data_IF_953059103525
#
_entry.id   IF_953059103525
#
_cell.length_a   1.000
_cell.length_b   1.000
_cell.length_c   1.000
_cell.angle_alpha   90.00
_cell.angle_beta   90.00
_cell.angle_gamma   90.00
#
_symmetry.space_group_name_H-M   'P 1'
#
loop_
_entity.id
_entity.type
_entity.pdbx_description
1 polymer ?
#
# COMPACT_ATOMS: atom_id res chain seq x y z
N UNK A 1 -21.20 5.43 16.81
CA UNK A 1 -20.03 5.17 16.79
C UNK A 1 -19.28 6.33 15.53
N UNK A 2 -18.67 7.23 15.42
CA UNK A 2 -17.97 8.09 14.53
C UNK A 2 -17.07 7.33 13.49
N UNK A 3 -17.29 7.09 12.52
CA UNK A 3 -15.87 6.62 11.30
C UNK A 3 -14.96 7.55 11.78
N UNK A 4 -13.78 6.67 12.38
CA UNK A 4 -12.21 7.66 12.21
C UNK A 4 -11.94 7.76 10.72
N UNK A 5 -12.02 9.24 10.62
CA UNK A 5 -10.98 9.74 9.18
C UNK A 5 -9.89 8.80 8.80
N UNK A 6 -9.44 8.48 7.82
CA UNK A 6 -7.93 7.88 7.44
C UNK A 6 -7.27 8.79 7.47
N UNK A 7 -5.92 8.79 7.55
CA UNK A 7 -4.52 9.93 7.24
C UNK A 7 -4.25 9.71 6.14
N UNK A 8 -3.51 10.55 5.92
CA UNK A 8 -3.23 10.76 4.26
C UNK A 8 -2.14 9.06 4.14
N UNK A 9 -1.07 8.81 5.35
CA UNK A 9 -0.07 8.08 5.35
C UNK A 9 -0.91 6.25 5.43
N UNK A 10 -1.93 6.37 5.92
CA UNK A 10 -3.23 5.21 6.33
C UNK A 10 -3.81 5.26 4.54
N UNK A 11 -4.04 6.08 4.07
CA UNK A 11 -4.59 5.92 2.44
C UNK A 11 -3.33 5.51 0.94
N UNK A 12 -1.88 6.33 1.60
CA UNK A 12 -1.13 5.68 0.62
C UNK A 12 -0.34 3.98 0.80
N UNK A 13 -0.44 3.90 2.21
CA UNK A 13 -0.15 2.45 2.56
C UNK A 13 -1.60 1.42 1.84
N UNK A 14 -2.86 2.31 1.91
CA UNK A 14 -3.73 1.02 1.95
C UNK A 14 -3.53 1.13 -0.02
N UNK A 15 -3.32 2.25 -0.36
CA UNK A 15 -3.13 2.42 -1.88
C UNK A 15 -2.00 1.40 -2.70
N UNK A 16 -0.98 1.24 -1.51
CA UNK A 16 0.74 0.83 -2.25
C UNK A 16 0.16 -0.66 -1.94
N UNK A 17 -0.51 -1.08 -0.84
CA UNK A 17 -1.11 -2.67 -0.68
C UNK A 17 -2.23 -3.46 -1.55
N UNK A 18 -2.82 -2.63 -2.67
CA UNK A 18 -3.57 -2.80 -3.01
C UNK A 18 -3.33 -3.01 -4.93
N UNK A 19 -1.79 -2.29 -4.76
CA UNK A 19 -0.82 -2.22 -5.64
C UNK A 19 -0.37 -3.47 -5.75
N UNK A 20 0.16 -3.76 -4.54
CA UNK A 20 1.26 -4.75 -4.67
C UNK A 20 0.66 -6.18 -4.29
N UNK A 21 -0.52 -6.30 -3.90
CA UNK A 21 -1.33 -7.71 -3.68
C UNK A 21 -2.53 -7.88 -4.05
N UNK A 22 -2.85 -6.87 -4.79
CA UNK A 22 -4.66 -6.82 -5.47
C UNK A 22 -4.52 -7.91 -6.75
N UNK A 23 -5.27 -8.16 -7.04
CA UNK A 23 -5.67 -9.52 -8.27
C UNK A 23 -5.99 -8.29 -9.46
N UNK A 24 -5.21 -8.88 -10.59
CA UNK A 24 -5.65 -8.48 -12.23
C UNK A 24 -7.03 -8.93 -12.54
N UNK A 25 -7.77 -9.63 -11.68
CA UNK A 25 -9.05 -10.47 -12.40
C UNK A 25 -9.96 -9.23 -13.32
N UNK A 26 -10.21 -8.17 -12.84
CA UNK A 26 -10.98 -6.99 -13.22
C UNK A 26 -10.62 -6.54 -14.65
N UNK A 27 -9.27 -5.95 -14.37
CA UNK A 27 -8.62 -6.17 -15.98
C UNK A 27 -8.53 -7.02 -16.88
N UNK A 28 -8.31 -8.14 -16.40
CA UNK A 28 -8.79 -9.54 -17.62
C UNK A 28 -9.81 -9.77 -17.89
N UNK A 29 -11.24 -9.75 -17.26
CA UNK A 29 -12.36 -9.39 -17.50
C UNK A 29 -12.67 -8.56 -18.82
N UNK A 30 -12.31 -7.26 -18.18
CA UNK A 30 -12.36 -6.15 -18.98
C UNK A 30 -11.78 -6.95 -20.79
N UNK A 31 -11.15 -7.26 -20.51
CA UNK A 31 -10.16 -7.80 -22.42
C UNK A 31 -11.36 -8.26 -22.84
N UNK A 32 -12.24 -9.01 -22.47
CA UNK A 32 -12.83 -9.81 -22.72
C UNK A 32 -14.88 -9.36 -22.76
N UNK A 33 -15.15 -8.34 -22.60
CA UNK A 33 -16.41 -7.72 -22.49
C UNK A 33 -16.65 -7.14 -23.90
N UNK A 34 -18.20 -7.24 -24.23
CA UNK A 34 -18.42 -6.12 -24.81
C UNK A 34 -18.53 -4.65 -24.86
N UNK A 35 -18.74 -3.87 -25.55
CA UNK A 35 -18.45 -2.38 -25.15
C UNK A 35 -19.70 -1.92 -24.44
N UNK A 36 -20.96 -2.72 -24.48
CA UNK A 36 -22.52 -2.54 -24.07
C UNK A 36 -21.95 -2.82 -22.48
N UNK A 37 -21.41 -3.83 -21.99
CA UNK A 37 -21.03 -4.67 -20.83
C UNK A 37 -20.51 -3.89 -20.03
N UNK A 38 -19.00 -3.01 -20.64
CA UNK A 38 -18.23 -2.56 -20.50
C UNK A 38 -18.91 -0.82 -19.44
N UNK A 39 -19.57 -0.44 -20.67
CA UNK A 39 -20.58 0.64 -20.19
C UNK A 39 -20.94 0.42 -19.03
N UNK A 40 -21.77 -0.56 -18.53
CA UNK A 40 -22.89 -1.25 -17.45
C UNK A 40 -21.97 -1.28 -16.24
N UNK A 41 -21.02 -1.91 -16.91
CA UNK A 41 -20.05 -2.94 -15.27
C UNK A 41 -19.01 -1.75 -15.02
N UNK A 42 -18.55 -0.95 -16.06
CA UNK A 42 -17.04 -0.47 -15.49
C UNK A 42 -16.88 0.10 -14.23
N UNK A 43 -18.38 0.92 -13.13
CA UNK A 43 -17.85 1.19 -12.29
C UNK A 43 -17.76 0.18 -11.48
N UNK A 44 -18.18 -0.99 -11.27
CA UNK A 44 -17.78 -2.05 -10.58
C UNK A 44 -16.49 -2.41 -10.31
N UNK A 45 -15.91 -2.26 -11.80
CA UNK A 45 -14.36 -2.95 -12.33
C UNK A 45 -13.21 -2.14 -10.85
N UNK A 46 -12.65 -3.12 -10.43
CA UNK A 46 -11.39 -2.79 -9.27
C UNK A 46 -10.11 -2.44 -10.50
N UNK A 47 -9.87 -1.15 -11.24
CA UNK A 47 -9.04 -1.35 -12.06
C UNK A 47 -7.58 -0.51 -11.21
N UNK A 48 -7.57 -0.42 -10.16
CA UNK A 48 -6.44 0.10 -9.59
C UNK A 48 -4.77 -0.08 -10.09
N UNK A 49 -4.93 -1.54 -10.47
CA UNK A 49 -3.61 -1.96 -10.51
C UNK A 49 -3.27 -1.47 -12.20
N UNK A 50 -3.98 -0.66 -13.27
CA UNK A 50 -3.99 -0.49 -14.31
C UNK A 50 -3.44 0.78 -14.06
N UNK A 51 -2.22 1.07 -15.45
CA UNK A 51 -1.54 2.53 -15.56
C UNK A 51 -2.05 2.87 -16.87
N UNK A 52 -2.30 2.28 -17.79
CA UNK A 52 -2.62 2.51 -19.31
C UNK A 52 -4.03 1.76 -19.45
N UNK A 53 -4.91 2.05 -20.43
CA UNK A 53 -5.74 1.34 -21.27
C UNK A 53 -5.71 2.21 -23.07
N UNK A 54 -5.34 1.60 -23.45
CA UNK A 54 -5.17 1.44 -25.07
C UNK A 54 -6.13 0.72 -26.40
N UNK A 55 -7.08 1.67 -27.29
CA UNK A 55 -7.21 0.60 -28.47
C UNK A 55 -6.88 0.96 -29.20
N UNK A 56 -5.53 0.50 -29.97
CA UNK A 56 -4.80 0.53 -31.67
C UNK A 56 -5.91 0.33 -32.62
N UNK A 57 -5.64 1.00 -33.24
CA UNK A 57 -6.38 0.68 -34.65
C UNK A 57 -6.87 -0.36 -35.27
N UNK A 58 -6.06 -1.61 -34.81
CA UNK A 58 -6.86 -3.26 -34.97
C UNK A 58 -7.96 -3.78 -34.12
N UNK A 59 -8.60 -2.67 -33.22
CA UNK A 59 -9.51 -3.05 -32.61
C UNK A 59 -9.04 -3.65 -31.40
N UNK A 60 -8.30 -4.33 -31.11
CA UNK A 60 -7.58 -4.87 -29.91
C UNK A 60 -7.58 -3.95 -28.71
N UNK A 61 -7.25 -4.57 -27.38
CA UNK A 61 -7.18 -3.78 -26.18
C UNK A 61 -5.92 -4.37 -25.44
N UNK A 62 -5.52 -2.90 -25.28
CA UNK A 62 -4.14 -3.13 -24.61
C UNK A 62 -4.10 -2.40 -23.19
N UNK A 63 -3.80 -3.42 -22.32
CA UNK A 63 -4.16 -2.82 -21.08
C UNK A 63 -2.35 -3.29 -19.93
N UNK A 64 -2.18 -2.07 -19.76
CA UNK A 64 -0.44 -2.25 -18.68
C UNK A 64 -0.81 -1.75 -17.31
N UNK A 65 -0.06 -2.65 -16.79
CA UNK A 65 -0.55 -2.72 -15.27
C UNK A 65 0.90 -1.83 -14.43
N UNK A 66 0.49 -0.76 -13.21
CA UNK A 66 1.71 -0.49 -12.51
C UNK A 66 2.54 -1.95 -11.69
N UNK A 67 4.20 -1.44 -12.08
CA UNK A 67 5.02 -2.25 -11.17
C UNK A 67 4.53 -2.55 -9.71
N UNK A 68 4.74 -4.10 -9.61
CA UNK A 68 4.29 -4.35 -8.83
C UNK A 68 5.55 -4.24 -7.53
N UNK A 69 6.80 -4.92 -7.68
CA UNK A 69 7.74 -4.68 -7.39
C UNK A 69 8.63 -3.34 -6.50
N UNK A 70 7.74 -2.23 -7.05
CA UNK A 70 8.05 -1.09 -6.83
C UNK A 70 6.96 -0.40 -5.79
N UNK A 71 5.72 -1.01 -5.87
CA UNK A 71 4.99 -1.13 -4.56
C UNK A 71 5.36 -1.95 -3.38
N UNK A 72 5.90 -3.17 -3.53
CA UNK A 72 6.75 -3.30 -2.38
C UNK A 72 7.72 -2.85 -1.73
N UNK A 73 8.54 -2.37 -2.98
CA UNK A 73 9.94 -1.72 -1.89
C UNK A 73 9.31 -0.23 -1.10
N UNK A 74 8.35 0.29 -1.81
CA UNK A 74 7.65 1.74 -1.05
C UNK A 74 6.74 0.79 0.51
N UNK A 75 6.57 0.38 0.34
CA UNK A 75 5.71 -0.31 1.46
C UNK A 75 7.08 -0.69 2.58
N UNK A 76 8.12 -1.33 1.79
CA UNK A 76 9.11 -1.45 2.99
C UNK A 76 9.52 -0.21 3.64
N UNK A 77 10.35 0.30 2.62
CA UNK A 77 10.36 1.71 3.01
C UNK A 77 9.69 2.23 4.00
N UNK A 78 8.61 2.61 3.89
CA UNK A 78 7.62 3.05 4.89
C UNK A 78 7.81 2.30 5.73
N UNK A 79 7.69 1.10 6.47
CA UNK A 79 7.33 -0.14 7.82
C UNK A 79 9.49 0.57 8.43
N UNK A 80 10.57 0.68 7.27
CA UNK A 80 11.37 0.36 7.91
C UNK A 80 11.47 1.83 9.12
N UNK A 81 11.26 2.97 8.15
CA UNK A 81 11.42 4.29 8.50
C UNK A 81 10.30 4.51 10.18
N UNK A 82 9.78 3.67 10.11
CA UNK A 82 8.42 3.41 11.26
C UNK A 82 9.11 3.33 12.48
N UNK A 83 10.31 1.97 12.10
CA UNK A 83 10.85 1.00 13.33
C UNK A 83 12.27 2.31 13.27
N UNK A 84 12.77 2.95 12.66
CA UNK A 84 14.30 3.73 12.99
C UNK A 84 13.44 4.90 13.79
N UNK A 85 11.99 5.07 14.13
CA UNK A 85 11.90 6.24 15.22
C UNK A 85 12.82 5.93 16.38
N UNK A 86 13.39 7.01 16.46
CA UNK A 86 14.83 6.86 18.03
C UNK A 86 14.53 6.65 19.14
N UNK A 87 12.90 6.57 19.36
CA UNK A 87 12.24 6.24 20.77
C UNK A 87 13.04 4.61 21.26
N UNK A 88 13.12 4.02 20.09
CA UNK A 88 13.95 2.27 20.74
C UNK A 88 15.23 2.98 21.28
N UNK A 89 15.93 3.35 20.77
CA UNK A 89 17.50 4.23 21.54
C UNK A 89 17.35 4.81 22.75
N UNK A 90 16.18 5.93 22.98
CA UNK A 90 16.11 6.67 24.01
C UNK A 90 15.42 5.99 24.86
N UNK A 91 14.80 5.06 24.98
CA UNK A 91 14.26 4.04 25.75
C UNK A 91 15.32 3.37 26.20
N UNK A 92 16.29 2.92 25.42
CA UNK A 92 17.18 1.97 26.03
C UNK A 92 18.22 2.61 26.65
N UNK A 93 18.41 3.92 26.33
CA UNK A 93 19.42 4.78 27.11
C UNK A 93 18.10 4.95 28.60
N UNK A 94 17.03 5.73 28.88
CA UNK A 94 16.75 5.36 30.16
C UNK A 94 16.22 3.94 30.68
N UNK A 95 16.32 3.21 30.17
CA UNK A 95 16.42 1.74 30.92
C UNK A 95 17.66 1.43 31.40
N UNK A 96 18.91 2.21 30.73
CA UNK A 96 19.86 1.65 31.26
C UNK A 96 20.42 2.80 32.82
N UNK A 97 19.72 3.98 32.47
CA UNK A 97 19.85 5.08 33.30
C UNK A 97 19.31 4.33 34.54
N UNK A 98 17.88 3.83 34.68
CA UNK A 98 16.72 3.49 35.71
C UNK A 98 17.87 2.00 36.68
N UNK A 99 18.35 1.37 36.04
CA UNK A 99 18.81 -0.03 36.40
C UNK A 99 20.36 0.37 36.75
N UNK A 100 20.98 1.10 36.64
CA UNK A 100 21.79 1.85 37.42
C UNK A 100 22.28 2.81 38.57
N UNK A 101 20.55 3.48 38.70
CA UNK A 101 19.87 4.06 39.49
C UNK A 101 19.84 2.73 41.02
N UNK A 102 19.24 1.84 40.86
CA UNK A 102 18.45 0.99 41.45
C UNK A 102 19.49 -0.04 42.51
N UNK A 103 20.91 -0.30 41.35
CA UNK A 103 22.34 -1.15 41.99
C UNK A 103 22.41 -0.28 42.85
N UNK A 104 23.03 1.61 43.01
CA UNK A 104 23.26 2.47 44.06
C UNK A 104 22.68 2.25 45.02
N UNK A 105 20.76 2.22 44.68
CA UNK A 105 20.46 2.38 46.63
C UNK A 105 20.38 1.31 47.25
N UNK A 106 20.98 0.41 47.02
CA UNK A 106 20.82 -1.05 47.88
C UNK A 106 21.87 -1.46 48.69
N UNK A 107 23.10 -0.98 48.68
CA UNK A 107 24.24 -1.11 49.29
C UNK A 107 24.05 -0.09 50.51
#
# INVERSE_FOLDING_TARGET
MAKKKMTLEEQIEKGLTELAFGSCCDAVKLLFMSEDEIMQKLPKLKLINVSEIKRPKGGGMEIKFFDRIKAFEKLIENNGERQENGLSFYEALEKSAQNNAEEVGNG
#
